data_IF_637430323957
#
_entry.id   IF_637430323957
#
_cell.length_a   1.000
_cell.length_b   1.000
_cell.length_c   1.000
_cell.angle_alpha   90.00
_cell.angle_beta   90.00
_cell.angle_gamma   90.00
#
_symmetry.space_group_name_H-M   'P 1'
#
loop_
_entity.id
_entity.type
_entity.pdbx_description
1 polymer ?
#
# COMPACT_ATOMS: atom_id res chain seq x y z
N UNK A 1 30.43 -22.37 7.15
CA UNK A 1 29.60 -21.69 8.21
C UNK A 1 30.68 -21.53 9.09
N UNK A 2 30.75 -19.82 9.48
CA UNK A 2 31.07 -19.26 11.23
C UNK A 2 30.62 -19.63 12.25
N UNK A 3 31.86 -20.36 13.00
CA UNK A 3 31.07 -20.22 14.28
C UNK A 3 30.66 -19.71 15.58
N UNK A 4 29.97 -19.75 16.46
CA UNK A 4 29.58 -18.69 17.19
C UNK A 4 31.04 -18.27 18.33
N UNK A 5 31.27 -16.76 18.51
CA UNK A 5 32.21 -16.88 19.20
C UNK A 5 31.78 -17.15 20.84
N UNK A 6 33.04 -17.06 21.30
CA UNK A 6 33.19 -18.10 22.95
C UNK A 6 32.22 -16.87 23.88
N UNK A 7 31.37 -17.56 24.62
CA UNK A 7 31.23 -16.34 25.74
C UNK A 7 30.22 -15.60 25.54
N UNK A 8 29.37 -15.21 24.06
CA UNK A 8 28.42 -14.72 23.77
C UNK A 8 27.16 -15.36 24.51
N UNK A 9 26.06 -13.89 24.92
CA UNK A 9 24.97 -14.54 25.18
C UNK A 9 23.89 -15.46 24.37
N UNK A 10 23.27 -16.23 24.01
CA UNK A 10 22.69 -17.51 23.68
C UNK A 10 21.69 -17.18 23.62
N UNK A 11 20.47 -16.77 22.85
CA UNK A 11 18.96 -16.71 23.41
C UNK A 11 18.25 -18.08 22.69
N UNK A 12 17.85 -19.19 23.39
CA UNK A 12 17.16 -20.35 22.81
C UNK A 12 15.97 -19.63 22.47
N UNK A 13 15.77 -20.15 20.86
CA UNK A 13 14.59 -19.85 20.36
C UNK A 13 13.40 -21.38 20.43
N UNK A 14 13.85 -22.21 21.27
CA UNK A 14 12.75 -22.97 21.69
C UNK A 14 12.30 -24.13 20.56
N UNK A 15 13.48 -24.17 19.06
CA UNK A 15 12.58 -24.40 17.98
C UNK A 15 11.72 -24.11 17.59
N UNK A 16 11.79 -22.88 17.65
CA UNK A 16 10.94 -21.66 16.57
C UNK A 16 11.41 -21.50 15.67
N UNK A 17 10.93 -21.00 14.43
CA UNK A 17 11.43 -20.42 13.16
C UNK A 17 11.69 -19.08 13.13
N UNK A 18 12.69 -18.86 13.14
CA UNK A 18 13.51 -17.23 12.67
C UNK A 18 13.22 -17.02 11.03
N UNK A 19 13.16 -15.50 11.30
CA UNK A 19 12.07 -15.08 9.75
C UNK A 19 12.82 -13.42 10.06
N UNK A 20 13.24 -12.50 8.92
CA UNK A 20 12.80 -11.09 8.84
C UNK A 20 11.55 -10.90 9.29
N UNK A 21 11.60 -9.44 10.40
CA UNK A 21 9.76 -9.19 10.19
C UNK A 21 9.10 -9.27 9.05
N UNK A 22 7.60 -9.24 9.17
CA UNK A 22 7.10 -8.76 8.12
C UNK A 22 6.72 -7.17 7.54
N UNK A 23 6.58 -7.10 6.23
CA UNK A 23 6.41 -5.49 5.93
C UNK A 23 4.90 -5.63 5.10
N UNK A 24 3.94 -4.89 5.87
CA UNK A 24 2.80 -4.69 5.81
C UNK A 24 2.54 -3.35 4.89
N UNK A 25 2.38 -3.15 3.61
CA UNK A 25 2.76 -2.42 2.38
C UNK A 25 1.03 -1.56 2.19
N UNK A 26 0.02 -2.30 2.70
CA UNK A 26 -1.21 -1.03 2.76
C UNK A 26 -2.06 -2.05 4.08
N UNK A 27 -1.46 -1.36 5.40
CA UNK A 27 -2.46 -1.05 6.30
C UNK A 27 -3.37 0.46 6.66
N UNK A 28 -4.68 0.29 6.71
CA UNK A 28 -5.75 1.79 7.13
C UNK A 28 -5.48 1.56 8.52
N UNK A 29 -5.39 0.58 9.28
CA UNK A 29 -5.64 0.26 10.97
C UNK A 29 -5.40 -0.62 11.24
N UNK A 30 -5.51 -0.58 13.04
CA UNK A 30 -5.10 -2.32 13.23
C UNK A 30 -5.25 -1.34 15.08
N UNK A 31 -5.16 -2.66 15.68
CA UNK A 31 -4.99 -2.76 17.40
C UNK A 31 -6.17 -1.37 17.81
N UNK A 32 -7.45 -1.52 17.30
CA UNK A 32 -8.26 -0.75 17.65
C UNK A 32 -8.50 0.89 17.45
N UNK A 33 -7.34 1.05 16.35
CA UNK A 33 -7.42 2.38 15.96
C UNK A 33 -7.30 2.39 14.77
N UNK A 34 -7.34 3.89 13.63
CA UNK A 34 -7.69 3.83 11.91
C UNK A 34 -6.84 5.15 12.20
N UNK A 35 -5.75 4.97 10.78
CA UNK A 35 -5.26 6.50 10.29
C UNK A 35 -5.77 6.72 9.41
N UNK A 36 -7.50 7.01 9.64
CA UNK A 36 -8.42 7.77 8.58
C UNK A 36 -9.41 8.50 9.26
N UNK A 37 -10.62 8.75 8.24
CA UNK A 37 -11.56 9.60 8.86
C UNK A 37 -11.44 11.14 9.60
N UNK A 38 -10.93 10.87 10.74
CA UNK A 38 -11.07 12.24 11.22
C UNK A 38 -8.88 12.78 11.72
N UNK A 39 -9.20 14.39 11.96
CA UNK A 39 -7.90 14.93 12.05
C UNK A 39 -7.13 14.54 13.34
N UNK A 40 -8.27 14.09 14.38
CA UNK A 40 -7.79 13.19 15.70
C UNK A 40 -7.14 11.79 15.75
N UNK A 41 -7.96 10.95 14.68
CA UNK A 41 -7.34 9.92 13.98
C UNK A 41 -5.88 9.97 13.71
N UNK A 42 -5.77 10.76 12.67
CA UNK A 42 -4.16 10.99 11.66
C UNK A 42 -3.70 11.81 12.55
N UNK A 43 -2.54 10.90 13.66
CA UNK A 43 -1.88 11.49 14.23
C UNK A 43 -0.44 10.16 14.85
N UNK A 44 0.71 10.71 15.30
CA UNK A 44 1.92 10.04 15.97
C UNK A 44 1.31 9.18 16.57
N UNK A 45 0.53 8.72 17.85
CA UNK A 45 0.08 8.24 18.42
C UNK A 45 -0.58 6.69 17.95
N UNK A 46 -1.62 7.60 17.07
CA UNK A 46 -2.23 6.26 16.08
C UNK A 46 -0.99 5.10 15.19
N UNK A 47 -0.90 5.91 15.12
CA UNK A 47 1.06 5.52 14.40
C UNK A 47 1.45 4.16 15.32
N UNK A 48 1.64 4.78 16.44
CA UNK A 48 2.54 3.95 17.70
C UNK A 48 1.90 2.98 18.16
N UNK A 49 0.08 2.77 18.18
CA UNK A 49 -0.78 1.92 18.37
C UNK A 49 -0.82 0.79 17.54
N UNK A 50 -0.68 1.55 15.89
CA UNK A 50 -0.78 0.62 15.07
C UNK A 50 0.59 -0.27 14.97
N UNK A 51 2.04 -0.07 15.10
CA UNK A 51 3.21 -0.73 15.78
C UNK A 51 2.98 -1.49 16.71
N UNK A 52 2.93 -0.98 17.84
CA UNK A 52 2.61 -1.94 18.90
C UNK A 52 1.36 -3.20 18.60
N UNK A 53 0.60 -3.11 17.95
CA UNK A 53 -0.50 -4.07 17.19
C UNK A 53 -0.19 -5.34 16.53
N UNK A 54 0.87 -4.17 15.37
CA UNK A 54 1.69 -5.24 14.22
C UNK A 54 2.29 -6.44 14.99
N UNK A 55 3.24 -5.83 15.72
CA UNK A 55 4.76 -6.20 16.25
C UNK A 55 4.09 -7.67 17.34
N UNK A 56 2.73 -7.98 17.50
CA UNK A 56 2.06 -9.25 18.14
C UNK A 56 1.73 -10.24 16.84
N UNK A 57 1.87 -10.18 15.67
CA UNK A 57 1.51 -10.75 14.80
C UNK A 57 2.71 -10.87 13.86
N UNK A 58 3.78 -10.82 14.20
CA UNK A 58 5.29 -10.36 13.60
C UNK A 58 5.37 -9.69 12.48
N UNK A 59 4.26 -8.89 12.26
CA UNK A 59 4.69 -7.41 11.81
C UNK A 59 5.71 -6.22 12.21
N UNK A 60 6.71 -6.07 11.58
CA UNK A 60 7.57 -5.17 12.18
C UNK A 60 7.75 -3.85 11.36
N UNK A 61 7.72 -3.75 10.14
CA UNK A 61 7.80 -2.82 9.38
C UNK A 61 5.63 -2.76 8.61
N UNK A 62 5.59 -1.30 8.51
CA UNK A 62 4.22 -0.75 7.41
C UNK A 62 4.49 0.34 7.01
N UNK A 63 3.25 0.38 5.82
CA UNK A 63 3.22 1.74 5.47
C UNK A 63 2.03 2.06 5.95
N UNK A 64 1.31 2.87 7.11
CA UNK A 64 0.18 3.54 7.38
C UNK A 64 -0.67 4.44 5.91
N UNK A 65 -1.76 3.76 5.46
CA UNK A 65 -2.31 4.22 4.54
C UNK A 65 -3.69 4.72 4.94
N UNK A 66 -3.68 5.70 4.39
CA UNK A 66 -4.70 7.20 4.03
C UNK A 66 -5.20 7.27 3.01
N UNK A 67 -6.80 6.34 3.12
CA UNK A 67 -7.57 6.54 2.00
C UNK A 67 -7.73 8.01 1.63
N UNK A 68 -8.84 8.15 0.48
CA UNK A 68 -9.67 9.24 -0.45
C UNK A 68 -10.05 10.16 0.71
N UNK A 69 -9.01 11.32 0.70
CA UNK A 69 -9.74 12.06 2.26
C UNK A 69 -9.60 13.79 1.54
N UNK A 70 -9.83 15.12 1.64
CA UNK A 70 -9.44 16.42 1.80
C UNK A 70 -7.81 16.59 1.62
N UNK A 71 -7.13 17.59 0.97
CA UNK A 71 -6.20 17.88 0.67
C UNK A 71 -5.62 18.41 2.25
N UNK A 72 -6.57 18.51 3.02
CA UNK A 72 -6.35 19.06 4.59
C UNK A 72 -5.48 17.91 5.46
N UNK A 73 -6.13 16.80 5.52
CA UNK A 73 -6.05 15.55 5.81
C UNK A 73 -4.94 15.09 5.34
N UNK A 74 -4.96 14.88 3.67
CA UNK A 74 -3.37 14.77 3.38
C UNK A 74 -2.01 15.65 3.74
N UNK A 75 -2.46 16.19 4.16
CA UNK A 75 -1.08 17.67 4.49
C UNK A 75 -1.09 17.28 5.66
N UNK A 76 -2.01 16.54 6.82
CA UNK A 76 -1.73 16.13 8.21
C UNK A 76 -0.94 15.11 8.20
N UNK A 77 -1.17 13.91 7.19
CA UNK A 77 -0.59 12.98 7.33
C UNK A 77 0.71 12.65 6.85
N UNK A 78 1.19 13.74 5.80
CA UNK A 78 2.64 14.06 5.76
C UNK A 78 3.78 14.47 6.90
N UNK A 79 3.06 15.74 7.78
CA UNK A 79 3.63 16.09 8.85
C UNK A 79 3.51 15.26 10.05
N UNK A 80 2.56 14.31 10.56
CA UNK A 80 2.36 13.49 11.21
C UNK A 80 3.50 12.40 10.47
N UNK A 81 3.71 11.64 9.56
CA UNK A 81 4.52 10.91 9.42
C UNK A 81 6.34 11.23 9.30
N UNK A 82 6.61 12.73 9.13
CA UNK A 82 7.64 13.01 8.99
C UNK A 82 8.02 13.35 10.39
N UNK A 83 7.12 13.58 11.55
CA UNK A 83 7.26 13.70 13.38
C UNK A 83 7.42 12.37 13.42
N UNK A 84 6.81 11.12 13.17
CA UNK A 84 6.95 9.66 13.48
C UNK A 84 8.47 9.40 13.02
N UNK A 85 8.62 9.56 11.87
CA UNK A 85 10.20 9.18 11.39
C UNK A 85 11.59 9.63 12.35
N UNK A 86 11.14 10.99 12.58
CA UNK A 86 12.47 11.22 13.71
C UNK A 86 12.97 10.53 15.20
N UNK A 87 11.61 9.93 15.72
CA UNK A 87 11.40 9.54 16.47
C UNK A 87 11.55 7.76 16.56
N UNK A 88 11.13 7.11 15.33
CA UNK A 88 10.96 5.61 15.20
C UNK A 88 11.68 5.13 13.67
N UNK A 89 12.94 5.36 13.74
CA UNK A 89 13.32 4.81 12.47
C UNK A 89 12.79 3.25 12.40
N UNK A 90 12.73 2.65 10.93
CA UNK A 90 12.60 1.19 11.00
C UNK A 90 11.33 0.50 11.20
N UNK A 91 10.19 1.61 11.42
CA UNK A 91 9.18 0.72 11.63
C UNK A 91 8.13 1.31 10.77
N UNK A 92 7.04 1.81 10.97
CA UNK A 92 6.62 2.96 9.79
C UNK A 92 7.20 3.40 8.99
N UNK A 93 7.55 2.65 7.64
CA UNK A 93 8.53 3.67 6.68
C UNK A 93 8.05 4.52 6.04
N UNK A 94 6.97 5.08 6.00
CA UNK A 94 6.80 6.02 5.78
C UNK A 94 5.17 5.79 4.62
N UNK A 95 4.23 6.97 4.13
CA UNK A 95 2.86 7.04 3.53
C UNK A 95 2.86 6.02 2.78
N UNK A 96 1.65 5.76 2.38
CA UNK A 96 0.65 4.93 1.49
C UNK A 96 -0.38 6.04 1.38
N UNK A 97 -0.38 7.03 0.22
CA UNK A 97 -1.60 7.69 -0.20
C UNK A 97 -2.71 6.54 -1.09
N UNK A 98 -3.55 6.21 -0.70
CA UNK A 98 -4.94 4.87 -1.49
C UNK A 98 -6.08 6.28 -1.90
N UNK A 99 -5.47 6.56 -3.24
CA UNK A 99 -6.05 8.12 -3.96
C UNK A 99 -5.77 9.35 -3.27
N UNK A 100 -6.77 10.19 -3.31
CA UNK A 100 -7.74 10.69 -4.28
C UNK A 100 -8.60 10.41 -5.45
N UNK A 101 -6.78 10.18 -6.41
CA UNK A 101 -7.06 10.11 -7.81
C UNK A 101 -7.53 8.56 -8.43
N UNK A 102 -8.77 8.45 -7.92
CA UNK A 102 -9.19 7.08 -8.19
C UNK A 102 -10.60 7.39 -9.14
N UNK A 103 -10.89 6.25 -9.63
CA UNK A 103 -11.97 5.87 -10.87
C UNK A 103 -13.42 5.54 -9.71
N UNK A 104 -14.64 6.56 -9.79
CA UNK A 104 -15.62 5.99 -9.12
C UNK A 104 -16.24 4.92 -8.72
N UNK A 105 -16.44 4.21 -10.34
CA UNK A 105 -16.51 3.08 -10.76
C UNK A 105 -16.41 1.81 -9.72
N UNK A 106 -14.83 2.17 -9.64
CA UNK A 106 -13.81 1.21 -8.20
C UNK A 106 -14.05 1.68 -7.08
N UNK A 107 -14.07 3.05 -6.41
CA UNK A 107 -14.45 3.39 -5.48
C UNK A 107 -14.26 2.70 -4.20
N UNK A 108 -14.84 1.05 -4.49
CA UNK A 108 -14.85 0.61 -3.67
C UNK A 108 -15.72 1.14 -1.79
N UNK A 109 -15.06 1.16 -0.77
CA UNK A 109 -15.38 2.08 0.49
C UNK A 109 -15.11 3.60 0.44
N UNK A 110 -14.47 4.23 -0.29
CA UNK A 110 -13.56 5.05 -0.36
C UNK A 110 -15.22 6.47 -0.60
N UNK A 111 -14.94 6.83 -0.18
CA UNK A 111 -15.98 8.08 -0.03
C UNK A 111 -15.97 9.03 -1.30
N UNK A 112 -17.33 8.98 -2.34
CA UNK A 112 -17.14 9.21 -3.52
C UNK A 112 -16.70 10.87 -3.80
N UNK A 113 -17.31 11.40 -2.56
CA UNK A 113 -17.43 12.96 -2.77
C UNK A 113 -16.05 13.59 -2.82
N UNK A 114 -15.19 12.99 -2.21
CA UNK A 114 -13.40 13.08 -2.12
C UNK A 114 -12.65 12.54 -3.43
N UNK A 115 -13.37 11.72 -4.11
CA UNK A 115 -12.67 11.14 -5.09
C UNK A 115 -12.49 12.32 -6.61
N UNK A 116 -11.37 12.69 -6.57
CA UNK A 116 -11.03 13.62 -7.39
C UNK A 116 -10.45 13.57 -8.37
N UNK A 117 -9.81 14.28 -9.36
CA UNK A 117 -8.67 14.66 -10.30
C UNK A 117 -7.00 15.05 -10.04
N UNK A 118 -6.15 15.01 -10.28
CA UNK A 118 -5.06 15.20 -9.57
C UNK A 118 -5.21 17.16 -10.08
N UNK A 119 -4.96 17.88 -9.56
CA UNK A 119 -4.46 19.20 -9.06
C UNK A 119 -2.97 19.25 -8.72
N UNK A 120 -2.59 19.89 -10.26
CA UNK A 120 -0.93 20.43 -10.08
C UNK A 120 -0.19 20.64 -8.69
N UNK A 121 -0.86 21.54 -7.49
CA UNK A 121 -0.24 22.26 -6.70
C UNK A 121 -0.19 20.88 -5.34
N UNK A 122 -1.48 19.88 -5.71
CA UNK A 122 -1.26 18.97 -4.75
C UNK A 122 -0.17 18.30 -5.42
N UNK A 123 -0.30 18.07 -6.55
CA UNK A 123 0.77 16.67 -7.25
C UNK A 123 2.13 17.68 -6.75
N UNK A 124 2.68 18.91 -7.08
CA UNK A 124 3.94 19.03 -6.28
C UNK A 124 4.33 19.18 -4.89
N UNK A 125 3.12 19.35 -4.24
CA UNK A 125 3.42 19.51 -2.70
C UNK A 125 3.62 17.83 -2.02
N UNK A 126 3.11 16.99 -3.06
CA UNK A 126 3.63 15.65 -2.77
C UNK A 126 4.73 14.96 -3.14
N UNK A 127 5.30 15.66 -4.37
CA UNK A 127 6.79 15.45 -5.11
C UNK A 127 7.69 16.11 -3.98
N UNK A 128 7.44 17.44 -3.73
CA UNK A 128 8.46 17.93 -2.40
C UNK A 128 8.55 17.24 -1.00
N UNK A 129 7.46 16.66 -0.73
CA UNK A 129 7.56 15.72 0.62
C UNK A 129 7.46 14.30 0.29
N UNK A 130 8.24 14.02 -0.80
CA UNK A 130 8.36 12.42 -1.30
C UNK A 130 9.57 11.23 -0.23
N UNK A 131 10.19 11.83 0.94
CA UNK A 131 11.09 11.77 1.63
C UNK A 131 10.10 10.71 2.94
N UNK A 132 9.32 11.68 3.21
CA UNK A 132 8.20 10.72 3.61
C UNK A 132 6.78 9.97 3.21
N UNK A 133 7.20 9.94 1.77
CA UNK A 133 5.97 9.45 0.61
C UNK A 133 6.47 8.07 0.22
N UNK A 134 6.18 7.01 0.60
CA UNK A 134 6.34 5.66 0.13
C UNK A 134 6.00 5.28 -0.97
N UNK A 135 4.46 5.72 -1.11
CA UNK A 135 3.96 5.30 -2.45
C UNK A 135 2.31 5.64 -2.47
N UNK A 136 2.35 6.49 -3.71
CA UNK A 136 0.88 6.55 -4.35
C UNK A 136 0.01 5.55 -4.91
N UNK A 137 -1.22 5.47 -4.68
CA UNK A 137 -2.20 4.57 -5.03
C UNK A 137 -3.28 6.03 -6.40
N UNK A 138 -3.22 5.03 -7.69
CA UNK A 138 -4.32 5.85 -8.33
C UNK A 138 -4.57 5.50 -9.56
N UNK A 139 -5.47 5.75 -10.00
CA UNK A 139 -6.34 4.45 -11.17
C UNK A 139 -5.41 5.78 -12.43
N UNK A 140 -4.75 5.04 -13.41
CA UNK A 140 -3.97 5.15 -14.51
C UNK A 140 -5.09 5.74 -15.25
N UNK A 141 -6.02 5.92 -15.16
CA UNK A 141 -7.18 6.42 -16.74
C UNK A 141 -7.69 7.55 -16.30
N UNK A 142 -7.65 8.23 -15.22
CA UNK A 142 -7.85 9.36 -14.31
C UNK A 142 -6.50 10.09 -14.46
N UNK A 143 -5.73 9.77 -14.28
CA UNK A 143 -4.58 10.70 -14.36
C UNK A 143 -3.54 10.75 -15.45
N UNK A 144 -2.99 11.65 -15.67
CA UNK A 144 -2.26 12.04 -16.99
C UNK A 144 -0.89 11.44 -16.62
N UNK A 145 -0.31 10.80 -17.63
CA UNK A 145 1.12 10.63 -17.60
C UNK A 145 2.05 11.23 -17.24
N UNK A 146 2.23 12.70 -17.13
CA UNK A 146 3.34 13.11 -16.63
C UNK A 146 2.72 13.25 -15.10
N UNK A 147 2.00 12.86 -15.06
CA UNK A 147 1.36 13.28 -12.98
C UNK A 147 1.98 11.72 -12.62
N UNK A 148 1.90 10.96 -13.29
CA UNK A 148 2.74 9.37 -12.72
C UNK A 148 4.20 9.62 -12.87
N UNK A 149 4.71 9.96 -13.89
CA UNK A 149 5.85 10.21 -14.13
C UNK A 149 6.77 11.17 -13.38
N UNK A 150 6.20 12.65 -12.89
CA UNK A 150 6.67 13.27 -11.96
C UNK A 150 7.06 12.85 -10.43
N UNK A 151 5.69 12.09 -10.14
CA UNK A 151 5.94 10.93 -8.80
C UNK A 151 6.56 10.06 -8.66
N UNK A 152 7.13 9.25 -9.33
CA UNK A 152 8.01 8.31 -9.88
C UNK A 152 9.13 9.01 -9.84
N UNK A 153 9.60 9.91 -10.56
CA UNK A 153 11.14 10.42 -10.62
C UNK A 153 10.80 11.41 -9.32
N UNK A 154 10.75 11.45 -8.43
CA UNK A 154 10.60 12.06 -7.10
C UNK A 154 10.67 10.96 -5.89
N UNK A 155 10.58 9.97 -6.49
CA UNK A 155 11.41 8.63 -5.92
C UNK A 155 10.06 8.19 -5.28
N UNK A 156 8.77 8.52 -5.78
CA UNK A 156 7.44 7.89 -5.09
C UNK A 156 7.33 6.02 -5.79
N UNK A 157 7.10 5.27 -5.12
CA UNK A 157 6.19 4.34 -5.80
C UNK A 157 4.96 4.38 -6.25
N UNK A 158 4.43 4.68 -7.55
CA UNK A 158 3.12 4.73 -8.01
C UNK A 158 2.16 3.50 -8.03
N UNK A 159 0.99 3.15 -7.73
CA UNK A 159 0.95 1.91 -7.72
C UNK A 159 -0.58 1.91 -8.22
N UNK A 160 -0.88 1.15 -9.12
CA UNK A 160 -2.13 1.31 -10.13
C UNK A 160 -3.67 0.45 -9.16
N UNK A 161 -4.46 1.45 -8.92
CA UNK A 161 -5.65 0.40 -7.80
C UNK A 161 -6.94 0.95 -7.87
N UNK A 162 -7.81 1.04 -7.58
CA UNK A 162 -9.31 1.39 -7.79
C UNK A 162 -9.75 2.17 -9.17
N UNK A 163 -9.20 1.16 -10.12
CA UNK A 163 -8.68 1.78 -11.69
C UNK A 163 -9.84 0.93 -12.38
N UNK A 164 -10.67 1.42 -13.57
CA UNK A 164 -11.50 0.86 -14.32
C UNK A 164 -10.72 0.96 -15.38
N UNK A 165 -9.40 0.27 -15.30
CA UNK A 165 -8.32 0.77 -16.86
C UNK A 165 -8.54 -0.32 -17.45
N UNK A 166 -8.56 0.01 -18.98
CA UNK A 166 -8.68 -1.54 -19.87
C UNK A 166 -6.71 -1.58 -19.92
N UNK A 167 -7.30 -2.91 -20.39
CA UNK A 167 -5.83 -3.33 -20.87
C UNK A 167 -4.33 -2.27 -21.04
N UNK A 168 -5.26 -1.78 -22.06
CA UNK A 168 -4.85 -0.25 -22.83
C UNK A 168 -3.73 0.50 -21.96
N UNK A 169 -4.86 1.25 -20.90
CA UNK A 169 -4.73 2.11 -20.20
C UNK A 169 -3.58 1.58 -19.30
N UNK A 170 -3.88 0.60 -18.48
CA UNK A 170 -2.99 0.29 -17.72
C UNK A 170 -1.48 -0.07 -17.86
N UNK A 171 -1.44 -0.54 -18.85
CA UNK A 171 0.12 -0.49 -19.96
C UNK A 171 0.32 0.97 -19.70
N UNK A 172 -0.18 1.83 -20.42
CA UNK A 172 0.11 2.80 -20.16
C UNK A 172 1.24 4.09 -19.21
N UNK A 173 -0.03 3.20 -18.24
CA UNK A 173 0.41 3.81 -16.33
C UNK A 173 1.90 3.18 -16.27
N UNK A 174 2.07 1.83 -16.81
CA UNK A 174 3.28 1.16 -16.20
C UNK A 174 4.39 1.70 -17.08
N UNK A 175 4.65 2.47 -18.45
CA UNK A 175 5.27 3.07 -18.93
C UNK A 175 5.60 4.18 -18.60
N UNK A 176 4.56 4.93 -17.71
CA UNK A 176 4.68 6.38 -17.12
C UNK A 176 5.31 6.21 -16.10
N UNK A 177 5.82 4.88 -15.26
CA UNK A 177 6.21 4.90 -13.90
C UNK A 177 5.45 4.20 -13.24
N UNK A 178 4.09 3.90 -13.34
CA UNK A 178 3.77 2.60 -12.52
C UNK A 178 4.50 1.90 -12.29
N UNK A 179 4.96 1.44 -10.83
CA UNK A 179 5.70 0.00 -10.82
C UNK A 179 5.10 -1.57 -9.68
N UNK A 180 4.08 -0.68 -9.08
CA UNK A 180 3.03 -1.38 -8.11
C UNK A 180 1.31 -1.19 -8.96
N UNK A 181 1.17 -3.17 -8.04
CA UNK A 181 -0.60 -2.63 -8.18
C UNK A 181 -0.97 -3.20 -6.69
N UNK A 182 -2.09 -2.18 -6.19
CA UNK A 182 -2.37 -2.29 -4.95
C UNK A 182 -3.78 -3.69 -4.97
N UNK A 183 -4.03 -4.25 -3.85
CA UNK A 183 -4.96 -5.37 -3.79
C UNK A 183 -5.21 -6.03 -4.80
N UNK A 184 -4.50 -6.46 -5.96
CA UNK A 184 -4.47 -7.55 -7.08
C UNK A 184 -6.11 -7.92 -7.40
N UNK A 185 -6.87 -7.58 -7.84
CA UNK A 185 -8.27 -8.26 -8.14
C UNK A 185 -9.73 -7.05 -7.72
N UNK A 186 -9.16 -6.90 -6.14
CA UNK A 186 -9.86 -6.30 -5.83
C UNK A 186 -9.71 -4.64 -6.07
N UNK A 187 -11.40 -4.45 -6.70
CA UNK A 187 -11.31 -2.75 -7.23
C UNK A 187 -10.89 -2.68 -8.22
N UNK A 188 -10.64 -3.82 -9.41
CA UNK A 188 -10.12 -3.36 -10.70
C UNK A 188 -10.99 -4.37 -11.37
N UNK A 189 -11.35 -4.47 -12.76
CA UNK A 189 -11.96 -4.69 -13.59
C UNK A 189 -11.72 -6.39 -13.62
N UNK A 190 -12.88 -6.96 -13.70
CA UNK A 190 -12.66 -8.63 -14.18
C UNK A 190 -11.73 -9.07 -15.66
N UNK A 191 -11.19 -9.84 -15.16
CA UNK A 191 -10.45 -10.73 -16.38
C UNK A 191 -11.46 -10.80 -17.36
N UNK A 192 -11.78 -10.72 -18.67
CA UNK A 192 -12.53 -11.25 -19.90
C UNK A 192 -11.41 -11.72 -21.22
N UNK A 193 -12.32 -12.55 -21.89
CA UNK A 193 -11.32 -12.89 -23.31
C UNK A 193 -10.69 -12.13 -24.23
N UNK A 194 -11.26 -10.72 -24.68
CA UNK A 194 -10.97 -9.43 -25.08
C UNK A 194 -10.44 -8.50 -24.74
N UNK A 195 -10.74 -8.53 -22.72
CA UNK A 195 -10.93 -7.32 -22.36
C UNK A 195 -10.10 -7.80 -21.19
N UNK A 196 -8.79 -7.66 -20.73
CA UNK A 196 -8.16 -8.07 -19.40
C UNK A 196 -8.53 -7.66 -18.40
N UNK A 197 -8.51 -5.98 -18.54
CA UNK A 197 -8.24 -4.97 -17.75
C UNK A 197 -7.42 -4.94 -16.97
N UNK A 198 -7.25 -3.76 -16.01
CA UNK A 198 -6.12 -3.92 -15.07
C UNK A 198 -5.71 -5.12 -14.77
N UNK A 199 -6.13 -5.95 -14.08
CA UNK A 199 -5.29 -7.64 -13.26
C UNK A 199 -4.99 -8.35 -14.71
N UNK A 200 -5.83 -8.13 -15.48
CA UNK A 200 -4.86 -9.52 -16.42
C UNK A 200 -3.56 -8.18 -17.05
N UNK A 201 -3.64 -7.00 -17.26
CA UNK A 201 -2.66 -6.39 -17.51
C UNK A 201 -1.13 -6.50 -16.33
N UNK A 202 -1.55 -6.42 -14.91
CA UNK A 202 -0.57 -7.16 -13.69
C UNK A 202 0.26 -7.97 -13.88
N UNK A 203 -1.00 -9.24 -14.62
CA UNK A 203 -0.65 -10.53 -14.20
C UNK A 203 0.54 -10.66 -15.75
N UNK A 204 0.64 -9.96 -16.39
CA UNK A 204 1.10 -10.17 -17.83
C UNK A 204 2.43 -9.51 -17.86
N UNK A 205 2.62 -8.54 -17.04
CA UNK A 205 3.62 -7.74 -17.12
C UNK A 205 4.88 -7.99 -16.10
N UNK A 206 5.47 -8.56 -16.11
CA UNK A 206 6.58 -9.40 -15.42
C UNK A 206 7.11 -7.82 -14.43
N UNK A 207 7.54 -6.92 -14.94
CA UNK A 207 8.08 -5.94 -13.67
C UNK A 207 7.36 -5.51 -12.98
N UNK A 208 5.90 -5.49 -13.27
CA UNK A 208 5.28 -4.81 -11.79
C UNK A 208 5.25 -5.86 -10.46
N UNK A 209 5.30 -5.53 -9.05
CA UNK A 209 5.06 -5.34 -8.09
C UNK A 209 3.45 -5.25 -7.99
N UNK A 210 2.55 -6.43 -7.21
CA UNK A 210 1.43 -6.28 -6.80
C UNK A 210 0.77 -6.72 -5.25
N UNK A 211 0.00 -6.56 -4.55
CA UNK A 211 0.06 -6.20 -3.50
C UNK A 211 -1.37 -7.44 -3.64
N UNK A 212 -1.20 -8.86 -2.80
CA UNK A 212 -2.72 -9.38 -2.78
C UNK A 212 -3.06 -9.43 -1.33
N UNK A 213 -4.37 -10.02 -1.16
CA UNK A 213 -4.77 -9.89 0.50
C UNK A 213 -5.33 -11.57 0.32
N UNK A 214 -4.68 -11.88 1.56
CA UNK A 214 -4.86 -13.22 1.45
C UNK A 214 -5.50 -14.46 2.78
N UNK A 215 -7.17 -13.26 2.63
CA UNK A 215 -7.49 -13.68 4.05
C UNK A 215 -9.10 -15.11 3.63
N UNK A 216 -9.29 -15.23 2.45
CA UNK A 216 -10.08 -16.20 1.62
C UNK A 216 -11.41 -15.51 1.56
N UNK A 217 -11.64 -14.29 1.92
CA UNK A 217 -12.84 -13.53 1.52
C UNK A 217 -12.73 -12.66 0.28
N UNK A 218 -11.15 -11.88 0.61
CA UNK A 218 -11.50 -11.20 -0.33
C UNK A 218 -11.06 -11.32 -1.84
N UNK A 219 -10.11 -12.79 -1.84
CA UNK A 219 -9.48 -13.28 -3.22
C UNK A 219 -9.70 -14.75 -2.83
N UNK A 220 -10.67 -15.26 -3.81
CA UNK A 220 -10.44 -16.79 -3.89
C UNK A 220 -9.01 -17.38 -4.26
N UNK A 221 -8.69 -18.70 -2.70
CA UNK A 221 -7.80 -19.41 -3.52
C UNK A 221 -6.78 -19.69 -4.79
N UNK A 222 -7.77 -20.29 -5.41
CA UNK A 222 -7.43 -20.97 -6.74
C UNK A 222 -6.64 -19.21 -7.54
N UNK A 223 -7.53 -17.85 -7.07
CA UNK A 223 -7.13 -16.85 -7.99
C UNK A 223 -5.62 -16.45 -7.69
N UNK A 224 -5.44 -16.41 -6.03
CA UNK A 224 -3.91 -16.33 -5.46
C UNK A 224 -2.84 -17.33 -5.98
N UNK A 225 -3.23 -18.66 -5.91
CA UNK A 225 -2.25 -19.78 -6.94
C UNK A 225 -2.22 -19.42 -8.31
N UNK A 226 -3.50 -18.66 -8.66
CA UNK A 226 -2.83 -18.52 -10.37
C UNK A 226 -1.88 -17.17 -10.49
N UNK A 227 -1.96 -16.03 -9.50
CA UNK A 227 -1.44 -14.89 -9.12
C UNK A 227 -0.25 -15.61 -8.77
N UNK A 228 0.18 -16.12 -8.04
CA UNK A 228 1.37 -16.81 -7.86
C UNK A 228 2.53 -17.16 -8.52
N UNK A 229 1.53 -17.65 -9.55
CA UNK A 229 2.33 -18.82 -10.55
C UNK A 229 3.05 -17.55 -11.75
N UNK A 230 2.18 -16.62 -12.01
CA UNK A 230 2.45 -15.70 -12.65
C UNK A 230 3.10 -14.88 -12.57
N UNK A 231 3.05 -14.36 -11.41
CA UNK A 231 3.90 -13.33 -10.16
C UNK A 231 4.99 -13.69 -10.09
N UNK A 232 5.67 -15.02 -9.83
CA UNK A 232 6.50 -15.68 -9.24
C UNK A 232 6.95 -14.39 -7.75
N UNK A 233 8.30 -13.59 -7.81
CA UNK A 233 8.30 -13.16 -6.66
C UNK A 233 8.18 -11.92 -6.65
N UNK A 234 7.32 -11.28 -7.42
CA UNK A 234 6.87 -9.79 -7.86
C UNK A 234 5.48 -9.73 -6.98
N UNK A 235 4.81 -11.20 -6.61
CA UNK A 235 3.37 -11.01 -5.35
C UNK A 235 3.80 -10.98 -3.62
N UNK A 236 3.54 -9.85 -3.33
CA UNK A 236 3.48 -9.26 -2.01
C UNK A 236 2.16 -10.25 -1.22
N UNK A 237 1.91 -10.67 0.09
CA UNK A 237 1.37 -10.47 1.13
C UNK A 237 0.81 -8.88 1.58
N UNK A 238 -0.16 -8.46 1.47
CA UNK A 238 -0.49 -7.29 2.39
C UNK A 238 -2.27 -7.63 3.43
N UNK A 239 -1.94 -7.17 4.15
CA UNK A 239 -3.36 -6.90 5.00
C UNK A 239 -4.37 -6.27 4.30
N UNK A 240 -3.86 -5.26 4.12
CA UNK A 240 -5.73 -3.71 4.02
C UNK A 240 -6.53 -3.91 5.20
N UNK A 241 -5.84 -4.37 6.42
CA UNK A 241 -6.48 -4.30 7.72
C UNK A 241 -7.37 -2.76 8.09
N UNK A 242 -8.03 -3.17 9.33
CA UNK A 242 -8.53 -2.31 9.86
C UNK A 242 -8.54 -2.09 10.99
N UNK A 243 -8.78 -1.46 11.88
CA UNK A 243 -9.09 -1.12 13.54
C UNK A 243 -9.38 -2.28 13.90
N UNK A 244 -10.13 -3.71 13.52
CA UNK A 244 -10.14 -4.78 14.20
C UNK A 244 -9.28 -5.97 14.13
N UNK A 245 -8.30 -5.68 13.44
CA UNK A 245 -7.12 -6.53 13.58
C UNK A 245 -6.14 -6.31 14.72
N UNK A 246 -6.16 -6.97 15.12
CA UNK A 246 -5.35 -7.44 16.62
C UNK A 246 -5.94 -6.00 18.02
N UNK A 247 -7.12 -5.90 18.11
CA UNK A 247 -8.13 -5.48 18.72
C UNK A 247 -8.38 -6.40 20.27
N UNK A 248 -8.55 -5.85 21.02
CA UNK A 248 -9.19 -6.99 22.48
C UNK A 248 -10.67 -6.61 22.36
N UNK A 249 -11.36 -7.63 21.91
CA UNK A 249 -12.70 -7.51 22.17
C UNK A 249 -13.05 -8.28 23.63
#
# INVERSE_FOLDING_TARGET
MAELPPGIEQRSLNGAILSPGFIDVQLNGCGGVQFNDTAEAVSVETLEIMQKANEKSGCTNFLPTLITTSDELMKQGIRVMREYLEKHPHQALGLHLEGPWLNLVKKGTHNPDFVRKPDAALVDFLCDNADVITKVTLAPEMVPADVIAKLANAGIVVSAGHSNATLKEAKAGFRAGITFATHLFNAMPYITGREPGLAGAVLDEADIYCGVIADGLHVDYANIRNAKRLKGDKLCLVTDATAPAGAKY
#
